data_IF_045344514438
#
_entry.id   IF_045344514438
#
_cell.length_a   1.000
_cell.length_b   1.000
_cell.length_c   1.000
_cell.angle_alpha   90.00
_cell.angle_beta   90.00
_cell.angle_gamma   90.00
#
_symmetry.space_group_name_H-M   'P 1'
#
loop_
_entity.id
_entity.type
_entity.pdbx_description
1 polymer ?
#
# COMPACT_ATOMS: atom_id res chain seq x y z
N UNK A 1 -10.46 -39.75 -9.38
CA UNK A 1 -9.56 -38.81 -10.01
C UNK A 1 -9.59 -37.86 -9.57
N UNK A 2 -7.86 -37.29 -8.98
CA UNK A 2 -8.38 -35.89 -8.75
C UNK A 2 -7.99 -35.02 -10.01
N UNK A 3 -9.09 -33.82 -9.71
CA UNK A 3 -9.61 -33.08 -10.17
C UNK A 3 -8.49 -31.60 -10.52
N UNK A 4 -7.11 -32.22 -11.45
CA UNK A 4 -6.54 -30.97 -11.41
C UNK A 4 -7.03 -29.34 -12.33
N UNK A 5 -7.24 -28.63 -10.81
CA UNK A 5 -7.84 -27.09 -11.48
C UNK A 5 -6.84 -26.37 -12.06
N UNK A 6 -6.28 -26.48 -13.54
CA UNK A 6 -5.93 -25.75 -14.14
C UNK A 6 -5.16 -24.69 -13.44
N UNK A 7 -3.69 -24.45 -13.74
CA UNK A 7 -3.24 -23.22 -13.64
C UNK A 7 -2.90 -22.40 -14.33
N UNK A 8 -4.21 -21.46 -14.68
CA UNK A 8 -4.28 -20.24 -15.91
C UNK A 8 -3.78 -19.08 -14.82
N UNK A 9 -2.70 -18.90 -14.58
CA UNK A 9 -2.09 -17.53 -14.17
C UNK A 9 -2.54 -16.02 -15.05
N UNK A 10 -3.48 -15.65 -14.51
CA UNK A 10 -3.93 -14.60 -15.05
C UNK A 10 -2.86 -13.08 -14.79
N UNK A 11 -2.59 -12.60 -16.17
CA UNK A 11 -1.31 -11.66 -15.68
C UNK A 11 -2.29 -10.59 -15.15
N UNK A 12 -1.21 -9.96 -13.88
CA UNK A 12 -1.75 -8.60 -13.60
C UNK A 12 -2.14 -7.15 -15.01
N UNK A 13 -2.55 -6.68 -15.08
CA UNK A 13 -2.42 -4.80 -15.90
C UNK A 13 -1.54 -4.92 -15.17
N UNK A 14 -0.46 -4.19 -16.15
CA UNK A 14 0.62 -3.38 -16.78
C UNK A 14 -0.15 -1.65 -16.31
N UNK A 15 0.59 -1.03 -15.01
CA UNK A 15 0.53 0.48 -15.33
C UNK A 15 1.45 1.08 -15.59
N UNK A 16 1.21 2.36 -16.14
CA UNK A 16 2.20 3.15 -16.81
C UNK A 16 2.82 4.08 -15.35
N UNK A 17 4.25 4.52 -15.77
CA UNK A 17 5.24 5.00 -14.85
C UNK A 17 4.09 5.97 -14.26
N UNK A 18 4.21 6.63 -13.43
CA UNK A 18 3.79 7.91 -12.68
C UNK A 18 4.88 9.09 -13.68
N UNK A 19 3.95 10.72 -13.80
CA UNK A 19 4.38 11.36 -14.73
C UNK A 19 5.65 12.52 -13.91
N UNK A 20 5.44 12.16 -12.54
CA UNK A 20 6.51 13.04 -11.80
C UNK A 20 7.88 12.76 -11.44
N UNK A 21 7.41 11.41 -11.03
CA UNK A 21 9.08 10.78 -10.41
C UNK A 21 9.23 9.34 -11.29
N UNK A 22 8.47 8.71 -12.13
CA UNK A 22 8.91 8.36 -13.23
C UNK A 22 8.38 6.58 -12.63
N UNK A 23 8.29 6.66 -11.19
CA UNK A 23 7.86 5.43 -10.64
C UNK A 23 6.27 4.77 -10.85
N UNK A 24 6.21 3.34 -11.38
CA UNK A 24 5.52 2.54 -11.22
C UNK A 24 4.65 2.30 -9.87
N UNK A 25 5.17 2.68 -8.85
CA UNK A 25 5.03 2.14 -7.68
C UNK A 25 3.85 3.45 -7.00
N UNK A 26 3.95 4.72 -7.29
CA UNK A 26 3.63 5.83 -6.85
C UNK A 26 2.13 6.10 -7.69
N UNK A 27 2.23 5.32 -9.02
CA UNK A 27 1.14 5.17 -9.60
C UNK A 27 0.35 4.57 -9.29
N UNK A 28 0.32 3.37 -9.11
CA UNK A 28 -0.23 2.03 -8.04
C UNK A 28 -0.49 2.47 -7.13
N UNK A 29 -0.13 3.63 -5.91
CA UNK A 29 -0.42 4.27 -5.20
C UNK A 29 -1.68 5.43 -5.62
N UNK A 30 -1.42 6.06 -6.34
CA UNK A 30 -2.64 6.72 -7.06
C UNK A 30 -3.60 6.61 -7.09
N UNK A 31 -3.76 4.96 -7.94
CA UNK A 31 -4.81 4.30 -8.42
C UNK A 31 -5.54 4.24 -7.07
N UNK A 32 -4.97 3.61 -5.68
CA UNK A 32 -5.46 2.95 -4.70
C UNK A 32 -6.21 4.14 -4.13
N UNK A 33 -5.53 5.28 -3.58
CA UNK A 33 -5.63 6.42 -3.23
C UNK A 33 -7.11 7.35 -4.08
N UNK A 34 -7.43 6.81 -5.64
CA UNK A 34 -8.60 7.04 -6.14
C UNK A 34 -9.48 6.66 -5.85
N UNK A 35 -11.18 7.52 -5.80
CA UNK A 35 -12.12 7.17 -4.97
C UNK A 35 -13.02 7.53 -6.32
N UNK A 36 -14.10 6.88 -7.07
CA UNK A 36 -14.96 7.40 -7.97
C UNK A 36 -14.53 7.59 -9.49
N UNK A 37 -13.46 6.71 -9.62
CA UNK A 37 -12.83 7.72 -10.74
C UNK A 37 -12.11 8.46 -10.99
N UNK A 38 -11.96 9.51 -9.69
CA UNK A 38 -11.70 10.76 -10.11
C UNK A 38 -10.17 10.83 -9.58
N UNK A 39 -9.37 10.40 -11.25
CA UNK A 39 -7.35 10.12 -11.09
C UNK A 39 -7.22 11.77 -10.74
N UNK A 40 -7.63 12.72 -11.35
CA UNK A 40 -6.69 14.02 -11.39
C UNK A 40 -6.78 14.29 -9.65
N UNK A 41 -8.23 14.15 -8.69
CA UNK A 41 -7.73 14.40 -7.79
C UNK A 41 -6.69 13.79 -6.76
N UNK A 42 -6.85 12.61 -7.18
CA UNK A 42 -6.08 11.80 -6.48
C UNK A 42 -4.51 12.07 -6.37
N UNK A 43 -4.19 11.96 -8.14
CA UNK A 43 -3.29 12.40 -8.30
C UNK A 43 -2.78 14.11 -7.31
N UNK A 44 -3.15 15.17 -7.61
CA UNK A 44 -3.74 16.17 -6.61
C UNK A 44 -2.96 16.41 -5.07
N UNK A 45 -4.06 15.08 -4.31
CA UNK A 45 -3.58 14.19 -3.20
C UNK A 45 -2.08 14.50 -2.83
N UNK A 46 -2.02 13.37 -3.49
CA UNK A 46 -0.60 12.44 -3.58
C UNK A 46 0.39 13.38 -3.90
N UNK A 47 0.40 13.76 -4.68
CA UNK A 47 1.39 15.01 -4.71
C UNK A 47 1.68 16.31 -3.69
N UNK A 48 0.56 16.93 -3.35
CA UNK A 48 0.50 17.79 -2.51
C UNK A 48 0.71 16.95 -1.21
N UNK A 49 0.62 15.81 -0.51
CA UNK A 49 1.82 14.85 0.14
C UNK A 49 2.89 14.88 0.23
N UNK A 50 3.07 14.58 -0.97
CA UNK A 50 4.67 14.25 -1.30
C UNK A 50 5.47 15.80 -1.10
N UNK A 51 4.80 16.55 -1.38
CA UNK A 51 5.81 18.12 -1.43
C UNK A 51 5.22 19.08 0.25
N UNK A 52 4.80 17.74 1.01
CA UNK A 52 4.61 18.18 2.75
C UNK A 52 5.39 17.44 2.94
N UNK A 53 5.99 16.15 2.67
CA UNK A 53 6.75 15.44 2.93
C UNK A 53 8.19 15.63 3.19
N UNK A 54 8.41 16.59 1.82
CA UNK A 54 10.00 17.35 1.55
C UNK A 54 9.87 18.07 2.51
N UNK A 55 8.42 19.09 2.76
CA UNK A 55 9.00 19.83 4.07
C UNK A 55 8.89 19.40 5.57
N UNK A 56 8.43 18.43 6.05
CA UNK A 56 8.32 17.81 7.29
C UNK A 56 9.50 16.79 7.64
N UNK A 57 9.63 15.90 6.41
CA UNK A 57 10.62 14.48 6.40
C UNK A 57 12.32 15.58 6.36
N UNK A 58 12.88 14.39 6.50
CA UNK A 58 14.31 14.40 7.07
C UNK A 58 15.27 14.23 5.52
N UNK A 59 14.40 13.91 4.12
CA UNK A 59 14.66 13.17 3.26
C UNK A 59 13.78 13.14 2.28
N UNK A 60 14.02 12.89 0.62
CA UNK A 60 13.42 13.11 0.07
C UNK A 60 11.57 12.43 -0.34
N UNK A 61 11.14 12.47 -0.61
CA UNK A 61 9.15 12.24 0.15
C UNK A 61 9.15 11.13 -1.43
N UNK A 62 10.14 10.68 -2.24
CA UNK A 62 10.18 9.33 -2.78
C UNK A 62 11.07 8.31 -2.34
N UNK A 63 12.25 8.65 -1.07
CA UNK A 63 12.66 7.64 -0.98
C UNK A 63 11.95 7.34 0.59
N UNK A 64 11.56 8.35 1.25
CA UNK A 64 10.67 8.32 2.67
C UNK A 64 9.65 7.13 1.99
N UNK A 65 8.48 7.72 1.20
CA UNK A 65 7.05 6.39 0.64
C UNK A 65 8.14 5.02 0.65
N UNK A 66 8.97 5.09 -0.52
CA UNK A 66 9.94 3.82 -0.64
C UNK A 66 9.65 2.72 0.64
N UNK A 67 10.45 3.38 2.05
CA UNK A 67 10.69 3.17 2.74
C UNK A 67 9.61 2.94 3.87
N UNK A 68 8.74 3.50 3.78
CA UNK A 68 7.40 3.14 4.44
C UNK A 68 6.98 2.23 4.01
N UNK A 69 6.66 2.43 2.54
CA UNK A 69 6.22 1.07 1.77
C UNK A 69 6.51 -0.53 2.21
N UNK A 70 8.19 -0.49 2.33
CA UNK A 70 9.35 -1.59 3.00
C UNK A 70 8.57 -1.62 4.18
N UNK A 71 8.64 -0.88 5.18
CA UNK A 71 8.52 -1.36 6.49
C UNK A 71 6.87 -1.86 6.75
N UNK A 72 5.75 -1.35 5.60
CA UNK A 72 4.44 -1.83 5.76
C UNK A 72 4.20 -3.31 4.91
N UNK A 73 5.31 -4.30 4.78
CA UNK A 73 5.35 -5.30 3.76
C UNK A 73 5.22 -6.53 4.66
N UNK A 74 4.33 -7.02 4.76
CA UNK A 74 3.61 -8.46 5.72
C UNK A 74 4.60 -9.29 4.68
N UNK A 75 5.53 -10.00 5.93
CA UNK A 75 6.04 -11.28 5.30
C UNK A 75 5.55 -12.71 5.17
N UNK A 76 4.44 -12.69 6.38
CA UNK A 76 3.93 -13.86 6.82
C UNK A 76 2.30 -13.47 6.67
N UNK A 77 0.86 -13.86 6.01
CA UNK A 77 -0.48 -13.96 6.68
C UNK A 77 -0.65 -15.10 7.10
N UNK A 78 -1.91 -14.72 7.54
CA UNK A 78 -2.56 -16.13 8.52
C UNK A 78 -3.66 -16.23 7.81
N UNK A 79 -3.80 -17.59 6.97
CA UNK A 79 -5.30 -18.33 6.28
C UNK A 79 -5.76 -19.06 7.00
N UNK A 80 -7.46 -19.15 6.97
CA UNK A 80 -7.55 -20.20 7.71
C UNK A 80 -7.80 -21.48 6.71
N UNK A 81 -8.08 -23.12 7.39
CA UNK A 81 -7.20 -24.07 6.89
C UNK A 81 -8.50 -25.20 7.97
N UNK A 82 -9.47 -25.87 7.44
CA UNK A 82 -10.59 -26.49 7.64
C UNK A 82 -9.13 -28.24 8.10
N UNK A 83 -9.61 -28.57 9.11
CA UNK A 83 -8.70 -29.99 9.92
C UNK A 83 -9.91 -30.46 10.64
N UNK A 84 -10.08 -31.67 10.56
CA UNK A 84 -10.74 -32.43 11.46
C UNK A 84 -11.82 -32.02 11.81
N UNK A 85 -12.91 -30.90 11.41
CA UNK A 85 -14.22 -30.16 11.62
C UNK A 85 -13.86 -29.16 12.05
N UNK A 86 -12.74 -28.61 13.01
CA UNK A 86 -12.20 -26.98 13.21
C UNK A 86 -11.90 -26.45 12.43
N UNK A 87 -11.58 -25.08 12.19
CA UNK A 87 -10.88 -23.97 11.37
C UNK A 87 -9.61 -23.09 12.54
N UNK A 88 -8.42 -23.69 11.93
CA UNK A 88 -7.29 -23.50 12.36
C UNK A 88 -6.66 -22.19 11.46
N UNK A 89 -5.81 -21.25 11.83
CA UNK A 89 -5.22 -20.28 11.13
C UNK A 89 -3.90 -20.81 11.23
N UNK A 90 -3.29 -20.99 9.85
CA UNK A 90 -2.27 -21.18 9.51
C UNK A 90 -1.58 -19.87 8.95
N UNK A 91 0.02 -20.19 9.23
CA UNK A 91 0.56 -19.08 8.79
C UNK A 91 1.46 -19.55 7.48
N UNK A 92 1.57 -18.21 6.05
CA UNK A 92 1.72 -18.59 4.55
C UNK A 92 2.34 -17.51 4.46
N UNK A 93 3.64 -17.45 3.97
CA UNK A 93 4.29 -16.46 3.23
C UNK A 93 3.67 -16.04 2.01
N UNK A 94 3.90 -14.46 2.44
CA UNK A 94 2.93 -14.00 1.32
C UNK A 94 3.85 -13.30 0.28
N UNK A 95 3.56 -13.60 -1.22
CA UNK A 95 3.76 -13.61 -2.27
C UNK A 95 4.26 -12.01 -2.28
N UNK A 96 5.92 -11.34 -3.00
CA UNK A 96 5.98 -10.37 -2.66
C UNK A 96 5.10 -9.49 -3.87
N UNK A 97 4.33 -9.32 -4.69
CA UNK A 97 3.35 -8.64 -5.38
C UNK A 97 2.13 -8.56 -4.68
N UNK A 98 1.54 -9.19 -4.03
CA UNK A 98 0.38 -8.89 -2.41
C UNK A 98 1.23 -8.27 -1.55
N UNK A 99 2.68 -8.32 -0.81
CA UNK A 99 2.87 -7.68 -0.09
C UNK A 99 3.35 -6.02 -0.22
N UNK A 100 3.43 -5.91 -1.38
CA UNK A 100 2.97 -4.14 -1.90
C UNK A 100 1.69 -3.92 -1.83
N UNK A 101 0.98 -4.78 -2.28
CA UNK A 101 -0.55 -4.25 -2.02
C UNK A 101 -1.30 -4.06 -1.14
N UNK A 102 -0.73 -4.94 -0.05
CA UNK A 102 -1.58 -5.21 1.20
C UNK A 102 -0.46 -3.42 1.66
N UNK A 103 0.98 -3.48 1.41
CA UNK A 103 1.36 -2.05 2.18
C UNK A 103 0.43 -0.64 1.88
N UNK A 104 0.55 -0.85 0.29
CA UNK A 104 -0.14 0.33 -0.04
C UNK A 104 -1.90 0.51 0.26
N UNK A 105 -2.56 -0.67 0.54
CA UNK A 105 -3.87 -0.90 0.91
C UNK A 105 -3.92 -0.08 2.47
N UNK A 106 -2.70 -0.58 3.17
CA UNK A 106 -2.85 -0.43 4.73
C UNK A 106 -2.63 1.23 4.92
N UNK A 107 -2.00 1.91 4.23
CA UNK A 107 -1.01 2.75 4.54
C UNK A 107 -2.06 3.96 4.16
N UNK A 108 -3.09 3.15 2.33
CA UNK A 108 -4.42 4.32 2.48
C UNK A 108 -5.61 4.52 3.50
N UNK A 109 -5.74 3.01 4.04
CA UNK A 109 -6.77 2.71 5.22
C UNK A 109 -6.15 3.83 6.48
N UNK A 110 -5.17 3.87 7.23
CA UNK A 110 -4.80 3.91 8.16
C UNK A 110 -4.42 6.01 7.91
N UNK A 111 -4.60 6.36 6.85
CA UNK A 111 -4.43 7.16 6.58
C UNK A 111 -5.74 8.06 6.72
N UNK A 112 -6.65 6.93 6.09
CA UNK A 112 -8.39 8.19 6.38
C UNK A 112 -8.67 7.99 7.63
N UNK A 113 -8.23 7.14 8.70
CA UNK A 113 -8.37 7.46 9.89
C UNK A 113 -8.20 8.20 10.78
N UNK A 114 -6.75 8.87 10.41
CA UNK A 114 -6.32 9.84 11.18
C UNK A 114 -7.03 11.26 11.37
N UNK A 115 -7.12 11.96 12.57
CA UNK A 115 -7.56 13.03 12.57
C UNK A 115 -7.28 14.15 12.00
N UNK A 116 -6.09 14.49 10.83
CA UNK A 116 -5.78 15.41 10.81
C UNK A 116 -7.17 16.28 9.23
N UNK A 117 -6.80 17.19 9.12
CA UNK A 117 -7.97 18.19 8.23
C UNK A 117 -8.02 17.88 6.79
N UNK A 118 -6.98 17.91 6.12
CA UNK A 118 -6.86 17.23 4.23
C UNK A 118 -6.21 15.69 4.21
N UNK A 119 -7.13 15.45 3.25
CA UNK A 119 -6.18 14.08 2.91
C UNK A 119 -4.35 14.34 3.27
N UNK A 120 -4.46 15.15 2.35
CA UNK A 120 -2.36 15.36 1.76
C UNK A 120 -1.79 15.40 3.47
N UNK A 121 -2.13 15.99 4.10
CA UNK A 121 -1.67 16.25 5.45
C UNK A 121 -1.68 14.67 6.51
N UNK A 122 -3.05 14.28 6.07
CA UNK A 122 -3.35 12.81 6.92
C UNK A 122 -2.01 11.93 5.71
N UNK A 123 -1.96 12.07 5.12
CA UNK A 123 -1.25 10.58 3.93
C UNK A 123 -0.02 11.13 4.48
N UNK A 124 0.77 12.44 4.09
CA UNK A 124 2.10 12.66 4.54
C UNK A 124 2.25 11.99 5.56
N UNK A 125 1.59 12.60 6.88
CA UNK A 125 1.96 12.28 8.42
C UNK A 125 2.28 10.77 8.40
N UNK A 126 1.21 9.90 7.73
CA UNK A 126 1.02 8.24 7.99
C UNK A 126 2.43 7.84 7.18
N UNK A 127 2.77 8.55 5.86
CA UNK A 127 4.59 8.16 4.92
C UNK A 127 5.10 8.13 6.31
N UNK A 128 5.25 9.52 6.48
CA UNK A 128 6.54 10.07 7.63
C UNK A 128 6.57 8.84 8.81
N UNK A 129 5.37 8.84 9.31
CA UNK A 129 5.42 7.77 10.57
C UNK A 129 5.59 5.95 10.43
N UNK A 130 4.97 6.00 9.44
CA UNK A 130 5.59 4.63 8.76
C UNK A 130 7.04 4.63 8.25
N UNK A 131 7.70 5.19 7.73
CA UNK A 131 9.06 5.71 7.26
C UNK A 131 9.98 5.29 8.70
N UNK A 132 9.08 5.64 9.71
CA UNK A 132 9.91 5.73 10.93
C UNK A 132 9.74 4.14 11.60
N UNK A 133 8.66 3.29 11.55
CA UNK A 133 8.27 2.50 11.64
C UNK A 133 7.05 2.47 13.25
N UNK A 134 6.30 3.48 12.83
CA UNK A 134 5.19 3.70 13.39
C UNK A 134 3.83 4.03 12.75
N UNK A 135 2.68 4.25 13.33
CA UNK A 135 1.35 4.51 12.43
C UNK A 135 0.80 3.41 12.93
N UNK A 136 -0.52 3.73 12.37
CA UNK A 136 -1.64 2.91 11.81
C UNK A 136 -1.18 1.70 10.76
N UNK A 137 -0.51 2.02 9.94
CA UNK A 137 0.19 1.65 8.99
C UNK A 137 1.34 -0.07 8.93
N UNK A 138 2.19 0.47 10.16
CA UNK A 138 2.48 -0.59 10.55
C UNK A 138 1.97 -1.59 11.56
N UNK A 139 1.47 -1.53 11.95
CA UNK A 139 0.73 -2.60 12.88
C UNK A 139 -0.03 -3.30 12.79
#
# INVERSE_FOLDING_TARGET
>A
MPVEARDIVIPGRDVPPDIRYGSKLVEKFINYIMWDGKKSLARRIVYEAFDLIDKWGEGPALETFIKAVRNCMPKMEVRSRRVGGATYQVPFEVPPHRQTMLALRWIRDAARERPEYTMAERLAREIIDAARGQGGAYQ
#
